data_IF_178411113578
#
_entry.id   IF_178411113578
#
_cell.length_a   1.000
_cell.length_b   1.000
_cell.length_c   1.000
_cell.angle_alpha   90.00
_cell.angle_beta   90.00
_cell.angle_gamma   90.00
#
_symmetry.space_group_name_H-M   'P 1'
#
loop_
_entity.id
_entity.type
_entity.pdbx_description
1 polymer ?
#
# COMPACT_ATOMS: atom_id res chain seq x y z
N UNK A 1 26.64 3.62 -4.26
CA UNK A 1 25.86 4.89 -4.08
C UNK A 1 23.93 4.17 -4.63
N UNK A 2 23.45 3.24 -3.96
CA UNK A 2 22.05 2.94 -4.45
C UNK A 2 20.97 3.85 -3.91
N UNK A 3 20.83 4.77 -4.90
CA UNK A 3 19.32 5.85 -4.77
C UNK A 3 18.07 5.06 -4.50
N UNK A 4 17.64 5.21 -3.23
CA UNK A 4 16.55 4.87 -2.75
C UNK A 4 15.18 5.36 -3.21
N UNK A 5 14.70 5.33 -4.01
CA UNK A 5 13.83 5.98 -5.14
C UNK A 5 12.34 5.62 -4.96
N UNK A 6 12.38 5.16 -3.87
CA UNK A 6 10.27 4.53 -3.64
C UNK A 6 9.42 6.01 -3.71
N UNK A 7 9.42 7.05 -4.71
CA UNK A 7 9.18 8.39 -4.89
C UNK A 7 8.71 8.37 -6.14
N UNK A 8 8.60 7.70 -6.99
CA UNK A 8 7.86 7.84 -7.86
C UNK A 8 6.63 7.71 -8.33
N UNK A 9 6.24 8.41 -9.33
CA UNK A 9 4.79 8.22 -8.93
C UNK A 9 4.16 6.90 -10.20
N UNK A 10 5.36 6.08 -10.97
CA UNK A 10 5.23 5.55 -11.32
C UNK A 10 5.70 3.93 -10.50
N UNK A 11 4.78 3.80 -9.45
CA UNK A 11 4.48 2.56 -8.35
C UNK A 11 4.12 1.83 -8.77
N UNK A 12 3.98 0.73 -9.72
CA UNK A 12 3.42 -0.03 -10.72
C UNK A 12 2.51 -1.38 -10.04
N UNK A 13 2.13 -0.76 -8.61
CA UNK A 13 1.41 -1.79 -8.25
C UNK A 13 0.52 -1.10 -6.64
N UNK A 14 -0.12 0.05 -7.41
CA UNK A 14 -1.40 0.39 -6.05
C UNK A 14 -1.88 -0.68 -6.54
N UNK A 15 -2.57 -1.50 -5.03
CA UNK A 15 -3.62 -1.76 -4.88
C UNK A 15 -4.65 -1.19 -4.64
N UNK A 16 -5.03 -0.15 -3.66
CA UNK A 16 -6.27 0.58 -3.31
C UNK A 16 -5.83 1.81 -2.83
N UNK A 17 -6.64 3.03 -3.25
CA UNK A 17 -6.65 3.93 -2.25
C UNK A 17 -7.25 4.13 -1.45
N UNK A 18 -7.18 4.40 0.02
CA UNK A 18 -8.11 4.45 0.75
C UNK A 18 -9.37 5.21 1.04
N UNK A 19 -8.18 7.12 0.25
CA UNK A 19 -8.90 8.25 0.44
C UNK A 19 -7.95 8.93 -0.13
N UNK A 20 -8.00 10.64 -0.54
CA UNK A 20 -7.53 11.39 -0.31
C UNK A 20 -6.16 11.32 -0.24
N UNK A 21 -5.15 11.03 0.51
CA UNK A 21 -4.50 10.90 1.38
C UNK A 21 -3.57 9.90 1.44
N UNK A 22 -4.41 8.53 0.80
CA UNK A 22 -3.58 7.34 1.90
C UNK A 22 -3.50 6.56 0.42
N UNK A 23 -3.10 5.60 0.34
CA UNK A 23 -2.55 4.12 -0.65
C UNK A 23 -2.27 2.96 0.01
N UNK A 24 -2.62 2.01 -0.38
CA UNK A 24 -1.75 0.87 -0.16
C UNK A 24 -1.50 0.30 -1.71
N UNK A 25 0.19 -0.18 -1.34
CA UNK A 25 0.82 -0.32 -2.84
C UNK A 25 1.32 -1.92 -2.24
N UNK A 26 2.18 -2.69 -2.84
CA UNK A 26 2.69 -3.80 -2.93
C UNK A 26 3.76 -3.63 -3.38
N UNK A 27 4.92 -4.00 -2.22
CA UNK A 27 6.25 -3.85 -2.16
C UNK A 27 6.74 -4.37 -3.60
N UNK A 28 7.90 -3.82 -4.05
CA UNK A 28 8.24 -4.39 -5.16
C UNK A 28 9.17 -5.69 -5.62
N UNK A 29 9.16 -6.56 -4.47
CA UNK A 29 9.21 -8.00 -4.30
C UNK A 29 8.44 -8.99 -4.09
N UNK A 30 7.18 -7.97 -4.55
CA UNK A 30 5.59 -8.52 -4.16
C UNK A 30 5.80 -9.80 -2.58
N UNK A 31 6.34 -9.35 -1.68
CA UNK A 31 6.41 -10.06 -0.85
C UNK A 31 5.66 -9.35 0.90
N UNK A 32 4.94 -7.87 0.26
CA UNK A 32 4.03 -7.38 1.68
C UNK A 32 3.93 -6.44 1.15
N UNK A 33 2.25 -5.92 1.97
CA UNK A 33 1.98 -4.62 1.26
C UNK A 33 2.39 -3.21 2.66
N UNK A 34 2.32 -2.43 1.79
CA UNK A 34 3.17 -1.20 2.01
C UNK A 34 1.58 -0.21 2.48
N UNK A 35 1.19 0.49 3.50
CA UNK A 35 0.91 1.67 3.33
C UNK A 35 1.48 3.19 3.51
N UNK A 36 1.64 4.08 2.45
CA UNK A 36 1.78 5.31 2.27
C UNK A 36 0.87 6.34 2.02
N UNK A 37 1.30 7.37 2.96
CA UNK A 37 0.72 8.55 2.61
C UNK A 37 1.30 9.97 2.00
N UNK A 38 0.23 10.60 1.43
CA UNK A 38 0.69 11.61 0.68
C UNK A 38 1.58 12.58 1.57
N UNK A 39 2.54 13.14 0.60
CA UNK A 39 2.71 14.27 1.24
C UNK A 39 3.32 15.27 0.38
N UNK A 40 2.08 16.93 0.80
CA UNK A 40 2.73 17.65 -0.02
C UNK A 40 3.50 18.03 -0.43
N UNK A 41 4.85 18.02 -1.27
CA UNK A 41 5.99 18.69 -1.72
C UNK A 41 5.66 19.95 -2.31
N UNK A 42 6.89 21.04 -2.69
CA UNK A 42 6.67 22.04 -3.34
C UNK A 42 6.55 22.11 -4.16
N UNK A 43 6.78 20.47 -5.01
CA UNK A 43 6.47 20.73 -6.61
C UNK A 43 5.64 19.16 -6.69
N UNK A 44 5.06 18.98 -6.36
CA UNK A 44 4.07 18.37 -6.65
C UNK A 44 3.84 17.25 -5.19
N UNK A 45 3.23 16.03 -5.87
CA UNK A 45 2.63 14.71 -4.21
C UNK A 45 3.70 13.84 -4.42
N UNK A 46 3.93 13.61 -2.84
CA UNK A 46 4.75 12.76 -3.15
C UNK A 46 4.75 11.87 -2.30
N UNK A 47 4.53 10.59 -2.16
CA UNK A 47 4.48 9.18 -1.03
C UNK A 47 5.31 9.07 -0.33
N UNK A 48 5.11 8.70 1.10
CA UNK A 48 5.81 8.20 1.90
C UNK A 48 5.02 6.87 2.42
N UNK A 49 6.00 5.65 2.94
CA UNK A 49 5.61 4.97 3.59
C UNK A 49 5.56 5.01 4.80
N UNK A 50 4.68 4.54 5.39
CA UNK A 50 4.26 4.79 6.82
C UNK A 50 4.02 3.85 7.58
N UNK A 51 3.69 2.40 6.90
CA UNK A 51 3.91 0.90 7.49
C UNK A 51 3.85 -0.10 6.58
N UNK A 52 4.38 -1.61 6.73
CA UNK A 52 4.35 -2.59 6.41
C UNK A 52 3.57 -3.71 6.86
N UNK A 53 2.53 -4.55 5.90
CA UNK A 53 2.05 -5.57 7.00
C UNK A 53 2.03 -6.93 5.85
N UNK A 54 2.10 -7.89 6.28
CA UNK A 54 2.12 -9.25 5.22
C UNK A 54 0.49 -9.93 5.75
N UNK A 55 -0.35 -9.36 6.50
CA UNK A 55 -1.45 -9.98 6.49
C UNK A 55 -2.73 -8.81 6.35
N UNK A 56 -3.85 -9.67 5.94
CA UNK A 56 -4.85 -8.57 5.43
C UNK A 56 -5.47 -7.48 6.79
N UNK A 57 -5.31 -8.77 8.15
CA UNK A 57 -5.78 -8.03 9.42
C UNK A 57 -5.20 -6.85 10.22
N UNK A 58 -3.55 -7.27 9.90
CA UNK A 58 -2.68 -5.99 10.62
C UNK A 58 -2.93 -5.02 9.44
N UNK A 59 -2.79 -5.58 7.89
CA UNK A 59 -2.95 -4.19 6.82
C UNK A 59 -4.31 -3.00 7.37
N UNK A 60 -5.56 -4.10 7.55
CA UNK A 60 -6.90 -3.09 7.85
C UNK A 60 -6.81 -2.37 8.78
N UNK A 61 -5.94 -3.26 9.93
CA UNK A 61 -6.16 -2.58 11.43
C UNK A 61 -5.16 -0.97 11.52
N UNK A 62 -3.68 -1.52 10.58
CA UNK A 62 -3.11 -0.06 10.70
C UNK A 62 -3.56 0.89 10.00
N UNK A 63 -4.42 0.72 8.77
CA UNK A 63 -4.82 1.31 7.85
C UNK A 63 -6.03 2.20 8.54
N UNK A 64 -6.91 1.75 9.23
CA UNK A 64 -7.99 2.62 9.91
C UNK A 64 -7.25 3.52 10.89
N UNK A 65 -6.17 2.48 11.83
CA UNK A 65 -5.72 3.79 13.17
C UNK A 65 -4.73 4.77 12.33
N UNK A 66 -4.38 4.86 11.02
CA UNK A 66 -3.42 5.90 10.21
C UNK A 66 -4.38 7.00 9.61
N UNK A 67 -4.83 6.17 8.30
CA UNK A 67 -5.66 6.87 7.52
C UNK A 67 -6.99 7.55 8.40
N UNK A 68 -7.48 6.95 8.97
CA UNK A 68 -9.25 7.13 9.61
C UNK A 68 -10.08 6.76 9.15
N UNK A 69 -10.32 7.70 8.32
CA UNK A 69 -11.39 7.45 7.25
C UNK A 69 -10.74 6.32 5.66
N UNK A 70 -11.49 5.61 5.88
CA UNK A 70 -11.26 4.48 4.47
C UNK A 70 -12.39 4.38 3.69
N UNK A 71 -12.24 5.05 2.17
CA UNK A 71 -13.55 4.94 1.27
C UNK A 71 -14.47 3.49 1.66
N UNK A 72 -15.86 3.27 1.40
CA UNK A 72 -16.06 1.65 1.69
C UNK A 72 -15.94 1.08 0.74
N UNK A 73 -15.74 1.20 -0.72
CA UNK A 73 -15.31 0.53 -1.57
C UNK A 73 -14.03 0.16 -1.49
N UNK A 74 -12.97 0.91 -0.89
CA UNK A 74 -11.87 0.39 -0.82
C UNK A 74 -11.73 -0.84 0.16
N UNK A 75 -12.75 -0.39 1.49
CA UNK A 75 -12.32 -1.08 2.49
C UNK A 75 -13.58 -2.43 2.22
N UNK A 76 -14.22 -2.32 1.41
CA UNK A 76 -14.71 -3.42 0.68
C UNK A 76 -13.47 -4.43 -0.16
N UNK A 77 -12.99 -3.49 -1.20
CA UNK A 77 -11.62 -4.16 -1.29
C UNK A 77 -10.50 -4.71 -0.54
N UNK A 78 -10.14 -4.56 0.40
CA UNK A 78 -9.37 -4.90 1.52
C UNK A 78 -10.45 -6.05 2.28
N UNK A 79 -11.52 -6.56 2.55
CA UNK A 79 -12.02 -7.46 2.81
C UNK A 79 -11.83 -8.72 2.06
N UNK A 80 -11.73 -8.79 0.66
CA UNK A 80 -11.62 -9.83 -0.57
C UNK A 80 -10.28 -9.83 -0.59
N UNK A 81 -8.80 -9.10 0.01
CA UNK A 81 -7.52 -9.35 0.14
C UNK A 81 -7.10 -11.14 0.38
N UNK A 82 -6.34 -11.57 0.11
CA UNK A 82 -5.66 -12.92 1.17
C UNK A 82 -5.74 -12.82 2.34
N UNK A 83 -5.81 -13.21 3.07
CA UNK A 83 -5.18 -13.86 4.69
C UNK A 83 -3.85 -13.23 5.17
N UNK A 84 -2.98 -13.96 4.20
CA UNK A 84 -1.34 -13.50 4.60
C UNK A 84 -1.19 -13.18 3.20
N UNK A 85 -0.31 -12.55 2.53
CA UNK A 85 0.41 -11.72 1.91
C UNK A 85 1.01 -13.24 1.13
N UNK A 86 0.18 -13.43 0.02
CA UNK A 86 0.86 -14.89 -0.35
C UNK A 86 1.69 -14.62 -1.80
N UNK A 87 3.16 -14.90 -1.37
CA UNK A 87 4.16 -14.31 -2.25
C UNK A 87 3.60 -15.07 -3.23
N UNK A 88 3.65 -14.80 -4.34
CA UNK A 88 2.99 -15.41 -5.93
C UNK A 88 3.29 -16.90 -5.58
N UNK A 89 2.72 -18.01 -5.27
CA UNK A 89 2.56 -19.45 -5.01
C UNK A 89 2.52 -19.84 -6.77
N UNK A 90 3.13 -19.44 -7.91
CA UNK A 90 3.04 -20.06 -8.96
C UNK A 90 3.47 -19.06 -9.91
N UNK A 91 4.61 -18.71 -9.78
CA UNK A 91 5.57 -18.77 -11.54
C UNK A 91 5.91 -19.55 -11.49
N UNK A 92 5.01 -20.87 -11.97
CA UNK A 92 5.45 -22.10 -12.42
C UNK A 92 5.39 -22.12 -13.72
N UNK A 93 6.47 -22.29 -14.71
CA UNK A 93 6.02 -21.69 -16.46
C UNK A 93 7.05 -20.82 -16.62
#
# INVERSE_FOLDING_TARGET
>A
MNSHRESDDSYRQVVVILNESWRIVECNMAVQWILQRAKNKRCGRAWASEGFCRSREALIRLSTGKSGQIEPSARTFLDTLPTRFEQNAGRAG
#
